data_IF_732407742318
#
_entry.id   IF_732407742318
#
_cell.length_a   1.000
_cell.length_b   1.000
_cell.length_c   1.000
_cell.angle_alpha   90.00
_cell.angle_beta   90.00
_cell.angle_gamma   90.00
#
_symmetry.space_group_name_H-M   'P 1'
#
loop_
_entity.id
_entity.type
_entity.pdbx_description
1 polymer ?
#
# COMPACT_ATOMS: atom_id res chain seq x y z
N UNK A 1 34.63 -37.03 14.44
CA UNK A 1 33.10 -36.99 13.53
C UNK A 1 32.71 -35.18 14.14
N UNK A 2 33.13 -34.73 12.92
CA UNK A 2 32.83 -33.16 13.23
C UNK A 2 31.13 -32.58 12.54
N UNK A 3 30.84 -32.07 13.41
CA UNK A 3 29.47 -31.14 12.44
C UNK A 3 29.83 -30.62 11.29
N UNK A 4 28.69 -31.44 10.30
CA UNK A 4 28.60 -30.20 9.15
C UNK A 4 27.63 -29.16 9.62
N UNK A 5 28.56 -27.99 8.74
CA UNK A 5 27.68 -26.53 9.08
C UNK A 5 26.44 -26.88 8.02
N UNK A 6 25.80 -26.52 7.97
CA UNK A 6 24.50 -26.22 7.26
C UNK A 6 24.70 -24.47 6.77
N UNK A 7 25.12 -24.62 5.65
CA UNK A 7 24.90 -23.14 4.93
C UNK A 7 23.26 -23.08 4.59
N UNK A 8 22.88 -21.37 5.88
CA UNK A 8 21.58 -20.98 5.46
C UNK A 8 22.00 -20.42 4.59
N UNK A 9 21.37 -21.25 2.90
CA UNK A 9 20.90 -19.80 1.75
C UNK A 9 20.10 -19.15 2.04
N UNK A 10 20.24 -17.63 2.49
CA UNK A 10 18.90 -16.66 2.13
C UNK A 10 18.83 -16.47 0.88
N UNK A 11 17.62 -16.87 0.31
CA UNK A 11 17.52 -16.43 -0.87
C UNK A 11 17.62 -15.22 -1.15
N UNK A 12 18.17 -14.65 -2.69
CA UNK A 12 17.87 -13.36 -2.98
C UNK A 12 16.32 -12.29 -2.92
N UNK A 13 16.05 -13.25 -2.96
CA UNK A 13 14.34 -13.35 -3.03
C UNK A 13 14.07 -12.51 -1.76
N UNK A 14 14.44 -13.06 -0.73
CA UNK A 14 14.74 -13.20 1.11
C UNK A 14 15.68 -11.30 1.63
N UNK A 15 16.60 -11.81 1.03
CA UNK A 15 17.76 -10.24 0.45
C UNK A 15 17.04 -9.02 0.42
N UNK A 16 16.30 -8.98 -1.20
CA UNK A 16 15.86 -8.09 -1.57
C UNK A 16 14.29 -7.26 -0.58
N UNK A 17 13.48 -8.24 -0.43
CA UNK A 17 12.05 -8.03 0.49
C UNK A 17 12.90 -8.02 1.55
N UNK A 18 13.91 -8.16 2.45
CA UNK A 18 14.06 -7.54 3.67
C UNK A 18 14.99 -6.29 3.36
N UNK A 19 15.74 -5.76 2.35
CA UNK A 19 16.46 -4.54 1.91
C UNK A 19 14.98 -3.21 1.96
N UNK A 20 14.16 -3.89 1.01
CA UNK A 20 13.70 -2.74 0.65
C UNK A 20 12.05 -2.90 1.79
N UNK A 21 11.78 -3.94 2.87
CA UNK A 21 11.19 -3.50 4.33
C UNK A 21 12.02 -1.92 5.39
N UNK A 22 13.34 -2.60 5.16
CA UNK A 22 14.46 -1.53 5.93
C UNK A 22 14.25 -0.43 5.54
N UNK A 23 14.32 -0.32 3.96
CA UNK A 23 14.27 1.08 3.24
C UNK A 23 13.00 1.70 3.53
N UNK A 24 11.80 0.97 2.93
CA UNK A 24 10.51 1.83 4.02
C UNK A 24 10.45 2.21 5.13
N UNK A 25 11.05 1.01 6.27
CA UNK A 25 10.95 1.61 7.50
C UNK A 25 11.65 2.79 8.52
N UNK A 26 12.62 3.17 7.31
CA UNK A 26 13.49 4.34 7.61
C UNK A 26 12.90 5.16 7.00
N UNK A 27 12.51 5.78 5.87
CA UNK A 27 11.42 6.29 4.86
C UNK A 27 10.13 6.61 6.11
N UNK A 28 9.55 5.70 6.72
CA UNK A 28 8.48 6.58 7.46
C UNK A 28 8.77 6.81 8.31
N UNK A 29 9.93 6.83 8.99
CA UNK A 29 10.55 7.23 10.20
C UNK A 29 11.10 8.87 10.25
N UNK A 30 11.23 8.67 8.90
CA UNK A 30 11.65 9.97 8.53
C UNK A 30 11.45 10.62 8.44
N UNK A 31 9.66 10.48 7.76
CA UNK A 31 8.67 11.05 7.37
C UNK A 31 7.23 11.64 8.81
N UNK A 32 7.52 10.68 9.39
CA UNK A 32 6.45 11.08 11.03
C UNK A 32 6.81 12.22 11.49
N UNK A 33 7.94 13.12 11.83
CA UNK A 33 8.02 14.12 12.73
C UNK A 33 7.62 15.63 11.24
N UNK A 34 7.63 15.49 10.58
CA UNK A 34 6.72 15.90 9.16
C UNK A 34 5.93 15.46 9.19
N UNK A 35 4.65 14.76 9.53
CA UNK A 35 3.64 14.44 9.34
C UNK A 35 2.92 14.10 7.87
N UNK A 36 4.19 14.19 7.07
CA UNK A 36 4.33 13.31 5.42
C UNK A 36 3.28 12.34 5.56
N UNK A 37 3.72 11.53 6.70
CA UNK A 37 2.74 9.87 6.23
C UNK A 37 1.19 10.45 6.45
N UNK A 38 0.64 11.77 6.90
CA UNK A 38 -0.57 11.70 7.37
C UNK A 38 -1.25 12.60 6.70
N UNK A 39 -0.17 13.66 5.51
CA UNK A 39 -0.68 14.77 4.65
C UNK A 39 -1.85 13.86 3.87
N UNK A 40 -2.44 15.07 3.77
CA UNK A 40 -4.23 14.78 3.19
C UNK A 40 -4.54 13.61 3.56
N UNK A 41 -4.73 12.62 4.58
CA UNK A 41 -5.51 11.47 5.52
C UNK A 41 -6.67 11.88 5.05
N UNK A 42 -7.04 13.05 5.11
CA UNK A 42 -8.78 13.56 5.19
C UNK A 42 -9.32 13.41 4.00
N UNK A 43 -8.75 13.63 2.70
CA UNK A 43 -8.89 13.73 1.51
C UNK A 43 -8.85 12.18 0.67
N UNK A 44 -7.76 11.17 1.46
CA UNK A 44 -7.92 9.63 0.25
C UNK A 44 -9.31 9.25 1.46
N UNK A 45 -10.11 9.21 1.50
CA UNK A 45 -11.29 8.85 2.09
C UNK A 45 -11.92 8.32 1.33
N UNK A 46 -12.68 7.00 1.37
CA UNK A 46 -13.99 6.07 1.01
C UNK A 46 -14.93 6.79 0.63
N UNK A 47 -15.72 6.90 -0.43
CA UNK A 47 -17.02 8.21 -0.99
C UNK A 47 -17.79 7.32 -1.17
N UNK A 48 -18.80 6.35 -0.92
CA UNK A 48 -19.68 5.31 -1.57
C UNK A 48 -20.55 6.38 -2.88
N UNK A 49 -20.08 7.19 -2.85
CA UNK A 49 -21.15 7.90 -4.22
C UNK A 49 -20.13 7.85 -5.77
N UNK A 50 -18.63 7.15 -5.41
CA UNK A 50 -17.52 7.48 -6.77
C UNK A 50 -18.51 6.25 -7.66
N UNK A 51 -18.10 6.72 -8.79
CA UNK A 51 -18.27 5.89 -9.52
C UNK A 51 -18.10 4.71 -9.94
N UNK A 52 -16.68 4.72 -9.17
CA UNK A 52 -15.84 3.84 -9.87
C UNK A 52 -15.49 2.62 -8.29
N UNK A 53 -16.72 2.48 -7.79
CA UNK A 53 -16.77 1.51 -6.40
C UNK A 53 -16.86 0.45 -6.56
N UNK A 54 -17.67 -0.06 -7.54
CA UNK A 54 -17.71 -1.63 -8.25
C UNK A 54 -16.96 -1.82 -8.97
N UNK A 55 -15.80 -1.26 -9.51
CA UNK A 55 -14.72 -1.89 -9.74
C UNK A 55 -14.11 -2.91 -8.81
N UNK A 56 -13.67 -2.31 -7.57
CA UNK A 56 -13.55 -2.81 -6.24
C UNK A 56 -13.84 -4.25 -5.63
N UNK A 57 -15.08 -4.62 -6.66
CA UNK A 57 -15.70 -6.02 -6.84
C UNK A 57 -14.78 -7.42 -6.76
N UNK A 58 -14.00 -6.46 -8.08
CA UNK A 58 -12.64 -7.65 -8.73
C UNK A 58 -11.58 -8.38 -7.27
N UNK A 59 -11.70 -7.23 -6.44
CA UNK A 59 -10.54 -7.89 -5.43
C UNK A 59 -11.48 -8.57 -4.13
N UNK A 60 -12.56 -8.83 -3.98
CA UNK A 60 -13.46 -10.27 -3.27
C UNK A 60 -13.08 -10.67 -2.58
N UNK A 61 -12.41 -12.03 -3.70
CA UNK A 61 -11.42 -13.07 -3.52
C UNK A 61 -10.30 -12.31 -2.70
N UNK A 62 -9.47 -11.53 -2.92
CA UNK A 62 -8.09 -11.12 -2.43
C UNK A 62 -8.23 -10.61 -0.98
N UNK A 63 -9.86 -9.86 -0.75
CA UNK A 63 -10.04 -8.94 0.12
C UNK A 63 -10.59 -10.51 1.63
N UNK A 64 -10.74 -11.67 1.22
CA UNK A 64 -10.34 -13.27 2.23
C UNK A 64 -9.53 -13.35 2.37
N UNK A 65 -8.55 -13.20 1.54
CA UNK A 65 -6.65 -13.23 2.08
C UNK A 65 -6.37 -12.47 2.49
N UNK A 66 -6.40 -11.50 2.37
CA UNK A 66 -5.72 -9.80 2.58
C UNK A 66 -6.78 -8.76 3.13
N UNK A 67 -7.34 -8.91 4.13
CA UNK A 67 -8.42 -8.45 5.34
C UNK A 67 -8.01 -6.90 4.36
N UNK A 68 -8.94 -6.18 4.16
CA UNK A 68 -8.76 -4.43 3.82
C UNK A 68 -8.05 -4.44 2.32
N UNK A 69 -7.61 -4.99 1.55
CA UNK A 69 -7.28 -5.22 0.02
C UNK A 69 -8.68 -4.23 -0.62
N UNK A 70 -9.75 -4.43 -0.28
CA UNK A 70 -11.36 -4.04 -1.03
C UNK A 70 -11.16 -2.43 -0.40
N UNK A 71 -11.04 -2.64 0.89
CA UNK A 71 -11.38 -1.34 1.23
C UNK A 71 -10.35 -0.17 0.87
N UNK A 72 -9.57 -0.58 0.49
CA UNK A 72 -8.35 0.50 -0.12
C UNK A 72 -8.28 1.02 -1.01
N UNK A 73 -8.91 -0.30 -2.56
CA UNK A 73 -9.49 0.01 -3.55
C UNK A 73 -10.25 1.28 -3.51
N UNK A 74 -11.33 1.26 -2.66
CA UNK A 74 -12.22 1.68 -2.22
C UNK A 74 -12.07 3.09 -2.23
N UNK A 75 -11.08 3.75 -1.02
CA UNK A 75 -10.56 4.55 -0.97
C UNK A 75 -9.97 4.98 -2.22
N UNK A 76 -9.19 4.41 -2.74
CA UNK A 76 -7.89 5.05 -3.84
C UNK A 76 -9.35 5.42 -5.21
N UNK A 77 -9.97 4.90 -5.67
CA UNK A 77 -10.89 5.16 -6.70
C UNK A 77 -11.72 6.11 -6.47
N UNK A 78 -11.77 6.99 -4.70
CA UNK A 78 -12.68 7.77 -4.54
C UNK A 78 -12.37 9.02 -4.55
N UNK A 79 -10.64 9.00 -4.24
CA UNK A 79 -9.94 9.73 -4.43
C UNK A 79 -9.21 10.40 -5.82
N UNK A 80 -9.04 9.71 -6.46
CA UNK A 80 -8.62 9.88 -7.97
C UNK A 80 -10.33 10.57 -8.85
N UNK A 81 -11.61 9.83 -8.39
CA UNK A 81 -13.02 10.51 -9.02
C UNK A 81 -12.53 12.14 -8.59
N UNK A 82 -12.56 12.12 -6.95
CA UNK A 82 -12.64 13.50 -6.70
C UNK A 82 -11.44 14.64 -7.33
N UNK A 83 -10.28 13.84 -7.14
CA UNK A 83 -9.40 14.52 -7.77
C UNK A 83 -9.70 15.20 -9.30
N UNK A 84 -10.30 13.93 -10.26
CA UNK A 84 -10.72 15.00 -11.31
C UNK A 84 -12.14 15.76 -11.29
N UNK A 85 -12.90 15.88 -10.29
CA UNK A 85 -14.17 16.08 -10.23
C UNK A 85 -14.29 17.83 -9.62
N UNK A 86 -13.21 17.77 -8.68
CA UNK A 86 -12.85 19.04 -7.37
C UNK A 86 -12.34 20.21 -8.49
N UNK A 87 -12.52 21.37 -8.17
CA UNK A 87 -11.82 22.34 -9.04
C UNK A 87 -11.06 22.73 -7.83
N UNK A 88 -10.01 21.78 -8.28
CA UNK A 88 -8.63 22.35 -7.51
C UNK A 88 -7.69 23.26 -8.49
N UNK A 89 -7.10 23.71 -7.85
CA UNK A 89 -5.61 24.80 -8.52
C UNK A 89 -4.70 23.15 -9.28
N UNK A 90 -4.00 23.98 -10.35
CA UNK A 90 -2.97 22.57 -10.68
C UNK A 90 -2.13 22.54 -9.50
N UNK A 91 -1.25 23.31 -8.46
CA UNK A 91 -0.22 23.32 -7.67
C UNK A 91 -0.64 22.08 -6.80
N UNK A 92 -2.49 22.46 -6.04
CA UNK A 92 -3.12 21.84 -5.44
C UNK A 92 -3.03 19.94 -6.01
N UNK A 93 -3.68 19.82 -7.40
CA UNK A 93 -3.74 18.92 -7.36
C UNK A 93 -2.64 17.44 -8.02
N UNK A 94 -1.50 18.48 -8.32
CA UNK A 94 -0.13 18.52 -9.09
C UNK A 94 0.63 17.65 -7.42
N UNK A 95 0.46 18.38 -6.05
CA UNK A 95 1.00 17.94 -4.95
C UNK A 95 0.34 17.17 -4.37
N UNK A 96 -1.08 16.25 -4.50
CA UNK A 96 -1.90 15.60 -4.36
C UNK A 96 -1.59 14.36 -5.29
N UNK A 97 -1.27 14.51 -6.43
CA UNK A 97 -0.99 13.32 -7.14
C UNK A 97 0.25 13.21 -6.76
N UNK A 98 1.46 13.73 -6.93
CA UNK A 98 2.47 13.34 -6.54
C UNK A 98 2.25 12.73 -5.20
N UNK A 99 1.68 13.17 -4.11
CA UNK A 99 1.58 12.35 -2.92
C UNK A 99 1.14 10.82 -2.66
N UNK A 100 0.01 10.50 -3.78
CA UNK A 100 -0.84 9.41 -3.68
C UNK A 100 0.31 8.14 -3.55
N UNK A 101 1.50 8.26 -4.35
CA UNK A 101 2.15 6.82 -4.08
C UNK A 101 2.53 6.33 -3.01
N UNK A 102 2.99 7.47 -2.07
CA UNK A 102 3.62 7.13 -0.64
C UNK A 102 2.62 6.81 0.35
N UNK A 103 0.84 7.52 -0.03
CA UNK A 103 -0.16 7.39 1.00
C UNK A 103 -0.49 5.98 0.72
N UNK A 104 -0.51 5.41 -0.79
CA UNK A 104 -1.19 3.99 -1.27
C UNK A 104 -0.30 3.27 -0.41
N UNK A 105 1.57 3.43 -1.01
CA UNK A 105 2.83 2.45 0.04
C UNK A 105 2.24 2.46 1.52
N UNK A 106 1.91 3.43 1.77
CA UNK A 106 1.49 3.43 3.73
C UNK A 106 0.48 2.96 4.28
N UNK A 107 -0.74 2.92 3.23
CA UNK A 107 -1.80 2.05 3.01
C UNK A 107 -1.30 0.50 3.18
N UNK A 108 -0.53 0.39 2.29
CA UNK A 108 -0.68 -1.03 1.95
C UNK A 108 0.58 -1.84 3.12
N UNK A 109 1.62 -0.83 3.44
CA UNK A 109 2.41 -1.46 4.59
C UNK A 109 1.37 -1.86 5.58
N UNK A 110 0.15 -1.24 5.94
CA UNK A 110 -0.55 -1.21 7.23
C UNK A 110 -1.18 -2.58 6.70
N UNK A 111 -2.00 -3.33 5.84
CA UNK A 111 -2.16 -4.72 5.51
C UNK A 111 -1.37 -5.72 5.81
N UNK A 112 0.42 -5.51 4.93
CA UNK A 112 1.19 -6.43 5.70
C UNK A 112 1.75 -6.26 7.14
N UNK A 113 1.55 -5.60 7.68
CA UNK A 113 1.77 -5.19 9.38
C UNK A 113 1.46 -6.76 10.13
N UNK A 114 -0.64 -7.22 9.58
CA UNK A 114 -1.09 -8.02 10.10
C UNK A 114 0.13 -9.51 10.17
N UNK A 115 -0.50 -9.99 11.47
CA UNK A 115 0.90 -11.07 11.86
C UNK A 115 0.35 -12.32 10.77
N UNK A 116 -0.94 -12.48 10.14
CA UNK A 116 -1.40 -13.23 9.17
C UNK A 116 -0.75 -13.35 7.51
N UNK A 117 -0.33 -12.81 7.40
CA UNK A 117 0.42 -12.14 5.85
C UNK A 117 1.75 -12.96 6.15
N UNK A 118 2.78 -13.01 7.17
CA UNK A 118 4.03 -13.18 7.11
C UNK A 118 4.39 -14.57 7.01
N UNK A 119 3.49 -15.20 6.61
CA UNK A 119 3.61 -17.27 5.45
C UNK A 119 3.76 -16.59 4.41
N UNK A 120 4.59 -16.85 3.64
CA UNK A 120 5.12 -17.05 2.17
C UNK A 120 4.41 -17.43 1.12
N UNK A 121 2.92 -17.25 0.72
CA UNK A 121 2.40 -17.23 -0.12
C UNK A 121 1.96 -15.77 -0.55
N UNK A 122 2.31 -14.51 -0.68
CA UNK A 122 2.27 -13.67 -0.88
C UNK A 122 2.81 -13.21 -2.28
N UNK A 123 1.55 -13.28 -2.78
CA UNK A 123 1.36 -12.44 -4.46
C UNK A 123 1.75 -10.89 -3.65
N UNK A 124 2.46 -10.27 -4.26
CA UNK A 124 1.91 -9.22 -3.44
C UNK A 124 1.12 -8.18 -4.05
N UNK A 125 -0.34 -8.70 -3.57
CA UNK A 125 -1.14 -7.96 -4.33
C UNK A 125 -1.88 -6.47 -5.02
N UNK A 126 -0.46 -6.02 -5.06
CA UNK A 126 0.05 -4.75 -5.05
C UNK A 126 -0.29 -4.86 -7.06
N UNK A 127 0.18 -6.21 -7.62
CA UNK A 127 -0.06 -6.28 -9.25
C UNK A 127 -1.43 -6.74 -9.72
N UNK A 128 -2.15 -6.93 -8.72
CA UNK A 128 -3.63 -7.02 -9.09
C UNK A 128 -4.98 -5.58 -8.55
N UNK A 129 -3.71 -4.86 -7.75
CA UNK A 129 -4.70 -3.89 -7.19
C UNK A 129 -3.81 -2.43 -8.51
N UNK A 130 -2.79 -2.54 -9.33
CA UNK A 130 -2.47 -1.45 -9.97
C UNK A 130 -3.05 -1.85 -11.67
N UNK A 131 -3.40 -3.11 -11.60
CA UNK A 131 -4.18 -4.00 -13.19
C UNK A 131 -2.82 -4.74 -13.58
#
# INVERSE_FOLDING_TARGET
MAPKQARVVVSADELVFTYFYYYLDITEKVSEPLKLNKLYDDFYVKDSKSKFISECNALDNLDKIHKGVKELCMKLVSSLDNLSKKEMNKQERDDRCNYLPYWLYGEIGKIYKEPSLKSSDNTPFFKELIG
#
